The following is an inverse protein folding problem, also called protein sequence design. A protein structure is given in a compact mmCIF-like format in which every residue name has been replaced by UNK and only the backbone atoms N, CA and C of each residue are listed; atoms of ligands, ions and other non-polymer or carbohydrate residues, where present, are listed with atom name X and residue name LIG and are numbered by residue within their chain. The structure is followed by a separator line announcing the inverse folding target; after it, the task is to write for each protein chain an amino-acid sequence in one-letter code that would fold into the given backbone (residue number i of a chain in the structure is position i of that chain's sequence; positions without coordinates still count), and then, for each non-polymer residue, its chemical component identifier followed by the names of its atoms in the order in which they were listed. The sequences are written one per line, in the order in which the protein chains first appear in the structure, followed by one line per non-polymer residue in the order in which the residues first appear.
data_IF_082959109181
#
_entry.id   IF_082959109181
#
_cell.length_a   1.000
_cell.length_b   1.000
_cell.length_c   1.000
_cell.angle_alpha   90.00
_cell.angle_beta   90.00
_cell.angle_gamma   90.00
#
_symmetry.space_group_name_H-M   'P 1'
#
loop_
_entity.id
_entity.type
_entity.pdbx_description
1 polymer ?
#
# COMPACT_ATOMS: atom_id res chain seq x y z
N UNK A 1 7.86 -1.93 13.44
CA UNK A 1 6.32 -2.16 13.93
C UNK A 1 5.48 -3.56 13.25
N UNK A 2 4.71 -3.62 13.96
CA UNK A 2 3.69 -4.68 13.51
C UNK A 2 2.95 -4.72 12.33
N UNK A 3 2.57 -5.48 11.88
CA UNK A 3 2.27 -5.76 10.45
C UNK A 3 1.04 -4.62 10.57
N UNK A 4 0.05 -4.67 11.97
CA UNK A 4 -1.45 -4.42 12.10
C UNK A 4 -1.09 -2.61 12.20
N UNK A 5 -0.02 -2.32 12.63
CA UNK A 5 0.01 -1.00 12.90
C UNK A 5 0.60 -0.54 10.98
N UNK A 6 1.22 -1.17 10.64
CA UNK A 6 1.38 -0.85 9.26
C UNK A 6 0.08 -0.54 8.21
N UNK A 7 -0.53 -1.61 8.74
CA UNK A 7 -1.78 -1.94 7.42
C UNK A 7 -2.85 -0.90 7.95
N UNK A 8 -3.04 -0.26 9.29
CA UNK A 8 -3.87 0.76 9.52
C UNK A 8 -3.25 2.47 9.01
N UNK A 9 -1.56 2.69 8.97
CA UNK A 9 -1.19 3.45 8.35
C UNK A 9 -1.20 3.63 6.81
N UNK A 10 -1.17 2.39 5.69
CA UNK A 10 -1.04 2.61 4.71
C UNK A 10 -2.99 2.35 3.98
N UNK A 11 -3.68 1.82 5.07
CA UNK A 11 -5.20 2.23 4.80
C UNK A 11 -5.60 3.76 4.46
N UNK A 12 -5.08 4.40 5.95
CA UNK A 12 -5.12 5.96 5.86
C UNK A 12 -4.83 6.71 4.87
N UNK A 13 -3.23 6.00 4.24
CA UNK A 13 -3.13 6.82 3.21
C UNK A 13 -4.02 6.71 1.88
N UNK A 14 -3.96 5.79 1.97
CA UNK A 14 -5.12 5.11 0.79
C UNK A 14 -6.68 5.69 0.56
N UNK A 15 -6.98 5.76 1.94
CA UNK A 15 -8.29 6.30 1.76
C UNK A 15 -8.09 7.71 1.91
N UNK A 16 -7.44 8.32 2.22
CA UNK A 16 -6.74 9.69 1.92
C UNK A 16 -6.45 10.35 0.98
N UNK A 17 -5.65 9.73 0.49
CA UNK A 17 -5.51 10.42 -0.93
C UNK A 17 -5.89 9.43 -2.13
N UNK A 18 -6.72 8.78 -2.14
CA UNK A 18 -7.58 8.42 -3.43
C UNK A 18 -8.69 8.00 -3.33
N UNK A 19 -9.58 8.07 -4.44
CA UNK A 19 -10.97 7.64 -4.04
C UNK A 19 -11.49 6.25 -3.77
N UNK A 20 -11.88 6.07 -2.87
CA UNK A 20 -12.64 5.03 -2.13
C UNK A 20 -13.89 4.87 -1.66
N UNK A 21 -15.20 4.51 -2.56
CA UNK A 21 -16.56 4.79 -2.91
C UNK A 21 -17.18 4.73 -1.24
N UNK A 22 -16.67 3.13 -0.93
CA UNK A 22 -17.02 2.89 0.51
C UNK A 22 -15.82 2.28 1.19
N UNK A 23 -14.88 3.23 2.07
CA UNK A 23 -13.75 3.04 2.50
C UNK A 23 -14.08 1.65 3.95
N UNK A 24 -14.92 1.54 4.39
CA UNK A 24 -15.06 0.38 5.57
C UNK A 24 -15.71 -1.00 4.55
N UNK A 25 -16.20 -0.65 3.27
CA UNK A 25 -16.11 -1.97 2.60
C UNK A 25 -14.65 -2.29 1.74
N UNK A 26 -13.44 -1.45 2.19
CA UNK A 26 -12.33 -2.12 0.89
C UNK A 26 -11.60 -3.01 2.29
N UNK A 27 -11.68 -4.54 1.83
CA UNK A 27 -10.92 -5.72 2.27
C UNK A 27 -9.12 -5.09 2.26
N UNK A 28 -9.06 -5.61 3.18
CA UNK A 28 -6.78 -5.55 3.14
C UNK A 28 -6.70 -6.40 2.02
N UNK A 29 -7.71 -7.54 1.56
CA UNK A 29 -6.60 -8.26 0.52
C UNK A 29 -7.33 -7.84 -0.60
N UNK A 30 -8.54 -6.52 -0.68
CA UNK A 30 -9.01 -6.30 -2.13
C UNK A 30 -7.66 -6.07 -3.08
N UNK A 31 -7.56 -6.06 -4.66
CA UNK A 31 -7.21 -5.54 -5.47
C UNK A 31 -7.24 -4.25 -5.52
N UNK A 32 -6.03 -3.14 -5.09
CA UNK A 32 -6.28 -1.60 -5.19
C UNK A 32 -6.27 -1.24 -6.87
N UNK A 33 -5.25 -2.20 -7.54
CA UNK A 33 -5.78 -1.96 -9.17
C UNK A 33 -7.06 -2.67 -9.91
N UNK A 34 -7.85 -3.67 -9.68
CA UNK A 34 -8.61 -3.98 -10.26
C UNK A 34 -10.14 -3.30 -9.58
N UNK A 35 -9.78 -2.88 -8.48
CA UNK A 35 -11.53 -1.98 -8.18
C UNK A 35 -10.69 -0.36 -8.60
N UNK A 36 -9.77 -0.41 -9.52
CA UNK A 36 -9.65 1.60 -9.77
C UNK A 36 -9.24 2.12 -9.12
N UNK A 37 -8.49 1.94 -7.75
CA UNK A 37 -8.31 2.85 -6.83
C UNK A 37 -7.24 3.29 -6.86
N UNK A 38 -6.02 2.15 -7.51
CA UNK A 38 -4.77 2.90 -7.98
C UNK A 38 -4.13 2.64 -8.96
N UNK A 39 -3.90 3.61 -9.83
CA UNK A 39 -3.18 3.07 -10.98
C UNK A 39 -1.78 2.87 -11.11
N UNK A 40 -1.45 3.31 -12.40
CA UNK A 40 0.02 3.16 -12.58
C UNK A 40 0.82 4.67 -11.76
N UNK A 41 -0.08 5.53 -12.13
CA UNK A 41 0.23 6.84 -11.11
C UNK A 41 0.27 6.63 -9.54
N UNK A 42 -0.38 6.05 -9.42
CA UNK A 42 -0.51 6.14 -8.08
C UNK A 42 0.12 5.32 -7.08
N UNK A 43 0.32 3.98 -7.75
CA UNK A 43 1.71 3.29 -7.34
C UNK A 43 3.04 4.10 -7.11
N UNK A 44 3.28 4.85 -7.95
CA UNK A 44 3.90 6.07 -6.98
C UNK A 44 4.17 6.84 -6.33
N UNK A 45 3.04 6.87 -5.98
CA UNK A 45 2.86 8.18 -4.92
C UNK A 45 3.03 6.89 -3.91
N UNK A 46 2.47 5.82 -3.42
CA UNK A 46 2.07 4.86 -2.82
C UNK A 46 3.82 4.20 -2.21
N UNK A 47 4.32 4.21 -3.40
CA UNK A 47 6.18 3.64 -2.63
C UNK A 47 6.89 4.97 -2.01
N UNK A 48 6.36 6.30 -2.80
CA UNK A 48 6.66 7.20 -2.07
C UNK A 48 6.44 7.26 -0.36
N UNK A 49 5.35 7.35 -0.46
CA UNK A 49 4.51 7.15 1.36
C UNK A 49 5.44 6.64 1.93
N UNK A 50 5.45 4.96 1.51
CA UNK A 50 6.13 3.96 2.27
C UNK A 50 7.71 4.11 2.71
N UNK A 51 8.37 4.92 1.06
CA UNK A 51 9.74 5.10 1.84
C UNK A 51 9.95 6.19 2.84
N UNK A 52 9.04 7.32 2.89
CA UNK A 52 9.39 8.35 3.69
C UNK A 52 8.49 8.01 5.19
N UNK A 53 7.71 7.24 4.89
CA UNK A 53 7.14 6.78 6.55
C UNK A 53 7.54 5.72 7.47
N UNK A 54 8.23 4.76 6.10
CA UNK A 54 8.99 3.83 7.23
C UNK A 54 10.09 3.57 6.70
N UNK A 55 10.94 4.71 6.15
CA UNK A 55 12.05 4.45 6.07
C UNK A 55 13.01 3.07 5.35
N UNK A 56 12.20 3.03 4.55
CA UNK A 56 12.80 1.64 3.68
C UNK A 56 12.81 2.35 2.27
N UNK A 57 13.53 1.52 1.29
CA UNK A 57 13.86 1.94 -0.03
C UNK A 57 12.97 0.83 -1.12
N UNK A 58 12.31 1.18 -1.72
CA UNK A 58 11.74 0.61 -2.85
C UNK A 58 12.17 0.03 -3.83
N UNK A 59 13.27 -0.62 -4.59
CA UNK A 59 13.76 -1.05 -5.90
C UNK A 59 12.66 -1.48 -6.72
N UNK A 60 13.09 -0.63 -8.03
CA UNK A 60 12.49 -1.17 -9.76
C UNK A 60 11.92 -2.90 -9.14
N UNK A 61 12.87 -3.79 -9.17
CA UNK A 61 12.43 -5.31 -9.34
C UNK A 61 11.07 -5.59 -8.41
N UNK A 62 11.05 -4.58 -7.06
CA UNK A 62 10.11 -4.73 -6.35
C UNK A 62 8.89 -4.29 -6.43
N UNK A 63 8.49 -3.20 -7.63
CA UNK A 63 7.59 -2.76 -7.80
C UNK A 63 6.41 -3.98 -8.59
N UNK A 64 6.25 -4.52 -7.82
CA UNK A 64 4.90 -5.82 -8.27
C UNK A 64 3.60 -5.81 -7.79
N UNK A 65 2.76 -6.04 -8.70
CA UNK A 65 1.35 -6.18 -8.23
C UNK A 65 1.57 -7.13 -6.98
N UNK A 66 2.34 -8.44 -7.00
CA UNK A 66 2.44 -8.98 -5.97
C UNK A 66 2.91 -8.16 -4.17
N UNK A 67 3.39 -7.41 -4.84
CA UNK A 67 4.27 -6.55 -3.26
C UNK A 67 2.98 -5.08 -3.15
N UNK A 68 2.32 -4.86 -3.84
CA UNK A 68 1.89 -3.51 -3.56
C UNK A 68 0.33 -2.89 -4.16
N UNK A 69 -0.39 -4.54 -4.81
CA UNK A 69 -2.02 -4.46 -5.34
C UNK A 69 -3.06 -4.52 -3.86
N UNK A 70 -2.52 -4.46 -2.57
CA UNK A 70 -3.21 -4.59 -1.70
C UNK A 70 -2.46 -4.01 -0.43
N UNK A 71 -3.96 -4.08 0.59
CA UNK A 71 -3.34 -3.42 1.89
C UNK A 71 -2.45 -4.33 2.55
N UNK A 72 -3.20 -5.38 2.37
CA UNK A 72 -2.16 -6.46 3.40
C UNK A 72 -0.78 -6.89 2.53
N UNK A 73 -0.92 -6.84 1.40
CA UNK A 73 -0.01 -7.15 0.51
C UNK A 73 1.47 -5.68 0.43
N UNK A 74 1.29 -4.84 0.48
CA UNK A 74 1.38 -3.25 1.23
C UNK A 74 2.30 -3.61 2.72
N UNK A 75 1.90 -3.65 3.25
CA UNK A 75 2.15 -4.12 4.61
C UNK A 75 2.80 -5.15 5.04
N UNK A 76 3.08 -6.34 4.42
CA UNK A 76 3.42 -7.41 4.34
C UNK A 76 4.92 -7.12 3.70
N UNK A 77 4.98 -6.60 2.60
CA UNK A 77 6.07 -6.01 1.78
C UNK A 77 6.85 -4.75 2.91
N UNK A 78 6.33 -3.66 3.89
CA UNK A 78 6.88 -3.45 4.28
C UNK A 78 7.75 -4.22 5.61
N UNK A 79 6.73 -5.08 6.13
CA UNK A 79 7.35 -5.90 7.26
C UNK A 79 8.45 -6.36 6.86
N UNK A 80 8.91 -7.52 5.36
CA UNK A 80 9.97 -7.85 5.23
C UNK A 80 11.01 -6.97 4.34
N UNK A 81 10.56 -6.00 4.05
CA UNK A 81 12.55 -4.78 4.36
C UNK A 81 12.45 -4.26 5.26
N UNK A 82 11.38 -4.22 6.70
CA UNK A 82 12.12 -3.72 7.77
C UNK A 82 12.53 -5.08 8.65
N UNK A 83 12.85 -5.81 8.02
CA UNK A 83 13.57 -7.14 8.46
C UNK A 83 13.25 -7.67 9.82
#
# INVERSE_FOLDING_TARGET
MDIGAIKTQVRSFVTTNFYVADPAKLADDASLLDQGIIDSTGVLEVIGFLESTFAITVEDAEMLPENLDSIQRIADFVGRKQG
#
